data_IF_175977195628
#
_entry.id   IF_175977195628
#
_cell.length_a   1.000
_cell.length_b   1.000
_cell.length_c   1.000
_cell.angle_alpha   90.00
_cell.angle_beta   90.00
_cell.angle_gamma   90.00
#
_symmetry.space_group_name_H-M   'P 1'
#
loop_
_entity.id
_entity.type
_entity.pdbx_description
1 polymer ?
#
# COMPACT_ATOMS: atom_id res chain seq x y z
N UNK A 1 -7.98 -24.68 5.82
CA UNK A 1 -8.84 -25.02 4.61
C UNK A 1 -10.07 -25.75 5.67
N UNK A 2 -9.93 -26.49 6.55
CA UNK A 2 -11.19 -27.46 7.13
C UNK A 2 -11.93 -26.36 8.10
N UNK A 3 -10.96 -25.39 8.53
CA UNK A 3 -12.02 -24.64 9.35
C UNK A 3 -12.99 -23.89 8.74
N UNK A 4 -12.20 -23.17 7.39
CA UNK A 4 -12.91 -21.96 6.94
C UNK A 4 -14.15 -23.11 5.99
N UNK A 5 -14.33 -23.76 5.61
CA UNK A 5 -14.84 -25.05 4.91
C UNK A 5 -16.19 -25.06 6.06
N UNK A 6 -15.58 -25.59 7.29
CA UNK A 6 -16.45 -26.04 8.28
C UNK A 6 -17.60 -24.61 8.36
N UNK A 7 -16.52 -23.77 8.47
CA UNK A 7 -17.52 -22.10 9.11
C UNK A 7 -18.84 -21.02 7.57
N UNK A 8 -18.04 -21.71 6.64
CA UNK A 8 -18.85 -21.44 4.89
C UNK A 8 -19.91 -22.40 4.71
N UNK A 9 -19.84 -23.32 5.57
CA UNK A 9 -21.00 -24.71 5.06
C UNK A 9 -20.64 -25.55 4.00
N UNK A 10 -19.70 -25.66 3.51
CA UNK A 10 -19.19 -26.52 2.37
C UNK A 10 -18.18 -27.26 2.48
N UNK A 11 -18.33 -28.60 1.76
CA UNK A 11 -17.34 -29.47 2.11
C UNK A 11 -15.86 -28.92 2.01
N UNK A 12 -14.90 -29.81 2.73
CA UNK A 12 -13.33 -29.29 1.97
C UNK A 12 -13.29 -29.31 0.72
N UNK A 13 -13.37 -30.31 -0.51
CA UNK A 13 -13.70 -30.74 -1.66
C UNK A 13 -14.13 -29.66 -2.82
N UNK A 14 -15.58 -28.85 -2.20
CA UNK A 14 -15.94 -27.68 -2.62
C UNK A 14 -15.07 -26.57 -2.66
N UNK A 15 -14.43 -26.42 -1.75
CA UNK A 15 -13.60 -25.50 -1.44
C UNK A 15 -12.54 -24.98 -2.28
N UNK A 16 -11.48 -26.64 -2.56
CA UNK A 16 -10.76 -26.91 -3.32
C UNK A 16 -10.70 -26.43 -4.79
N UNK A 17 -12.15 -26.77 -5.17
CA UNK A 17 -12.66 -26.96 -6.30
C UNK A 17 -13.13 -25.44 -7.35
N UNK A 18 -12.72 -23.98 -6.20
CA UNK A 18 -13.09 -22.87 -6.30
C UNK A 18 -11.48 -22.51 -6.33
N UNK A 19 -10.42 -22.72 -4.91
CA UNK A 19 -9.30 -22.88 -4.47
C UNK A 19 -8.67 -23.10 -4.25
N UNK A 20 -7.35 -23.97 -5.81
CA UNK A 20 -6.94 -24.97 -5.92
C UNK A 20 -5.58 -25.04 -4.72
N UNK A 21 -5.47 -23.93 -3.87
CA UNK A 21 -4.37 -24.40 -2.79
C UNK A 21 -4.67 -22.76 -1.71
N UNK A 22 -4.52 -23.24 -0.43
CA UNK A 22 -4.91 -22.26 0.71
C UNK A 22 -4.09 -20.69 0.10
N UNK A 23 -3.03 -20.90 -0.75
CA UNK A 23 -2.28 -19.49 -1.08
C UNK A 23 -3.21 -19.08 -1.83
N UNK A 24 -4.00 -19.69 -2.73
CA UNK A 24 -5.37 -18.59 -3.64
C UNK A 24 -6.04 -18.16 -3.41
N UNK A 25 -6.81 -19.18 -2.18
CA UNK A 25 -7.33 -18.54 -0.96
C UNK A 25 -7.31 -17.58 -0.39
N UNK A 26 -6.08 -17.26 0.37
CA UNK A 26 -5.37 -15.87 1.15
C UNK A 26 -5.87 -15.00 -0.31
N UNK A 27 -4.95 -14.92 -1.16
CA UNK A 27 -4.79 -14.03 -2.46
C UNK A 27 -6.37 -13.20 -2.95
N UNK A 28 -7.33 -14.57 -3.03
CA UNK A 28 -8.55 -14.17 -3.51
C UNK A 28 -9.65 -13.44 -2.22
N UNK A 29 -8.92 -13.58 -1.31
CA UNK A 29 -9.45 -12.68 0.39
C UNK A 29 -8.57 -11.29 -0.09
N UNK A 30 -7.67 -11.16 0.11
CA UNK A 30 -7.02 -9.53 -0.32
C UNK A 30 -7.73 -9.24 -1.68
N UNK A 31 -7.97 -9.87 -2.58
CA UNK A 31 -8.87 -9.01 -3.55
C UNK A 31 -10.28 -8.76 -3.11
N UNK A 32 -10.73 -9.67 -2.86
CA UNK A 32 -12.21 -9.28 -2.22
C UNK A 32 -12.35 -8.38 -1.55
N UNK A 33 -11.57 -7.81 -0.52
CA UNK A 33 -11.92 -7.02 -0.01
C UNK A 33 -10.71 -5.40 -0.55
N UNK A 34 -9.74 -5.77 -1.52
CA UNK A 34 -9.65 -4.39 -2.01
C UNK A 34 -10.93 -4.12 -2.80
N UNK A 35 -11.73 -5.38 -3.59
CA UNK A 35 -13.26 -4.76 -4.61
C UNK A 35 -14.21 -4.38 -3.59
N UNK A 36 -14.08 -4.41 -2.08
CA UNK A 36 -15.33 -4.46 -0.97
C UNK A 36 -14.87 -2.99 -0.97
N UNK A 37 -13.71 -2.66 -0.58
CA UNK A 37 -13.48 -1.20 0.03
C UNK A 37 -12.80 0.09 -1.18
N UNK A 38 -13.19 -0.75 -2.36
CA UNK A 38 -13.52 0.01 -3.50
C UNK A 38 -11.96 0.94 -3.87
N UNK A 39 -10.82 0.24 -3.56
CA UNK A 39 -9.74 0.47 -4.14
C UNK A 39 -9.25 1.55 -4.96
N UNK A 40 -9.95 1.22 -6.24
CA UNK A 40 -10.04 1.69 -7.07
C UNK A 40 -10.43 2.80 -7.52
N UNK A 41 -11.74 3.51 -6.92
CA UNK A 41 -12.10 4.72 -7.01
C UNK A 41 -11.24 5.65 -5.42
N UNK A 42 -10.34 4.92 -4.82
CA UNK A 42 -9.77 5.70 -3.58
C UNK A 42 -8.26 5.72 -4.11
N UNK A 43 -8.01 5.28 -5.35
CA UNK A 43 -6.68 5.74 -5.59
C UNK A 43 -7.18 6.55 -7.50
N UNK A 44 -8.16 6.55 -7.68
CA UNK A 44 -8.72 7.36 -8.77
C UNK A 44 -7.98 8.42 -8.61
N UNK A 45 -8.20 9.68 -8.04
CA UNK A 45 -7.71 11.14 -7.67
C UNK A 45 -6.27 10.90 -7.50
N UNK A 46 -5.50 10.22 -7.51
CA UNK A 46 -3.69 9.93 -7.59
C UNK A 46 -3.81 9.14 -9.33
N UNK A 47 -4.41 8.71 -9.59
CA UNK A 47 -4.57 8.11 -11.31
C UNK A 47 -4.47 9.24 -11.80
N UNK A 48 -5.08 10.30 -11.46
CA UNK A 48 -5.79 11.06 -13.04
C UNK A 48 -5.32 12.32 -12.45
N UNK A 49 -4.01 12.67 -11.45
CA UNK A 49 -3.96 13.51 -11.24
C UNK A 49 -2.38 14.22 -12.16
N UNK A 50 -3.53 15.71 -12.01
CA UNK A 50 -2.19 16.54 -13.24
C UNK A 50 -0.53 16.94 -13.49
N UNK A 51 -0.20 16.33 -11.89
CA UNK A 51 1.48 16.47 -11.74
C UNK A 51 1.40 15.69 -10.79
N UNK A 52 2.86 15.43 -10.88
CA UNK A 52 3.56 14.73 -9.52
C UNK A 52 3.29 14.65 -8.39
N UNK A 53 3.93 15.99 -7.87
CA UNK A 53 3.17 16.64 -6.77
C UNK A 53 1.31 16.03 -6.17
N UNK A 54 0.68 16.90 -6.96
CA UNK A 54 -0.45 16.23 -6.48
C UNK A 54 -0.91 14.68 -6.66
N UNK A 55 -0.44 13.81 -7.56
CA UNK A 55 -0.33 12.43 -7.77
C UNK A 55 0.28 11.86 -6.13
N UNK A 56 1.43 12.38 -5.89
CA UNK A 56 1.95 12.33 -4.69
C UNK A 56 1.32 11.90 -3.30
N UNK A 57 0.41 13.40 -3.18
CA UNK A 57 -0.39 13.89 -2.12
C UNK A 57 -1.39 12.66 -2.15
N UNK A 58 -2.58 12.39 -3.31
CA UNK A 58 -3.65 11.81 -3.49
C UNK A 58 -3.38 9.98 -2.97
N UNK A 59 -1.83 9.97 -3.76
CA UNK A 59 -1.65 8.49 -3.14
C UNK A 59 -1.48 8.51 -1.73
N UNK A 60 -0.93 8.94 -1.45
CA UNK A 60 -1.07 9.00 0.71
C UNK A 60 -2.07 9.32 1.17
N UNK A 61 -2.28 10.19 0.29
CA UNK A 61 -4.42 10.40 1.29
C UNK A 61 -4.99 8.59 0.66
N UNK A 62 -5.08 8.51 -0.42
CA UNK A 62 -6.05 7.08 -0.78
C UNK A 62 -5.32 5.72 0.18
N UNK A 63 -4.08 5.65 -0.01
CA UNK A 63 -3.44 4.62 0.70
C UNK A 63 -3.29 4.50 2.21
N UNK A 64 -2.98 5.78 2.64
CA UNK A 64 -2.92 6.16 4.41
C UNK A 64 -4.00 5.85 5.42
N UNK A 65 -5.53 6.23 4.41
CA UNK A 65 -6.77 6.61 4.45
C UNK A 65 -7.33 4.84 4.47
N UNK A 66 -6.73 3.68 4.00
CA UNK A 66 -6.77 2.58 3.14
C UNK A 66 -6.15 1.40 4.71
N UNK A 67 -5.28 1.80 5.16
CA UNK A 67 -4.50 0.87 6.09
C UNK A 67 -5.17 0.63 7.08
N UNK A 68 -6.13 1.38 7.96
CA UNK A 68 -6.77 1.26 9.31
C UNK A 68 -8.22 0.15 8.82
N UNK A 69 -8.67 -0.21 7.13
CA UNK A 69 -9.48 -1.05 6.58
C UNK A 69 -9.26 -2.11 6.44
N UNK A 70 -8.05 -2.87 6.71
CA UNK A 70 -7.00 -3.38 6.39
C UNK A 70 -5.73 -4.06 7.32
N UNK A 71 -5.38 -3.12 8.29
CA UNK A 71 -4.48 -3.27 9.41
C UNK A 71 -4.76 -5.04 9.93
N UNK A 72 -5.79 -5.52 10.51
CA UNK A 72 -6.03 -6.37 10.75
C UNK A 72 -5.37 -7.64 10.21
N UNK A 73 -6.00 -7.49 9.11
CA UNK A 73 -5.74 -8.84 8.00
C UNK A 73 -3.95 -9.09 7.75
N UNK A 74 -3.52 -7.62 7.15
CA UNK A 74 -2.15 -7.31 7.08
C UNK A 74 -1.29 -7.56 7.98
N UNK A 75 -1.39 -7.32 9.56
CA UNK A 75 -0.70 -7.64 10.42
C UNK A 75 -0.35 -9.03 10.91
N UNK A 76 -2.04 -10.05 10.82
CA UNK A 76 -2.31 -11.61 10.71
C UNK A 76 -1.06 -12.03 9.60
N UNK A 77 -1.36 -11.46 8.37
CA UNK A 77 -0.77 -12.39 7.49
C UNK A 77 1.15 -11.89 6.98
N UNK A 78 1.41 -10.58 7.53
CA UNK A 78 3.03 -10.73 8.30
C UNK A 78 3.48 -11.09 9.41
N UNK A 79 2.70 -11.46 10.22
CA UNK A 79 3.10 -12.61 11.27
C UNK A 79 3.47 -14.04 10.97
N UNK A 80 2.57 -14.37 10.06
CA UNK A 80 2.44 -16.08 9.74
C UNK A 80 3.39 -16.11 8.61
N UNK A 81 4.07 -14.95 7.90
CA UNK A 81 4.84 -14.43 6.34
C UNK A 81 6.20 -15.45 6.82
N UNK A 82 6.90 -15.44 8.13
CA UNK A 82 8.50 -16.34 8.47
C UNK A 82 8.07 -17.48 8.28
N UNK A 83 6.73 -17.93 8.52
CA UNK A 83 6.59 -19.28 9.04
C UNK A 83 5.71 -20.44 8.00
N UNK A 84 4.87 -19.72 7.26
CA UNK A 84 3.50 -20.05 6.26
C UNK A 84 3.79 -19.75 4.62
N UNK A 85 4.72 -20.28 4.01
CA UNK A 85 5.11 -19.82 2.52
C UNK A 85 3.44 -19.66 2.06
N UNK A 86 2.57 -19.76 1.85
CA UNK A 86 1.42 -19.22 1.53
C UNK A 86 0.45 -18.09 1.92
N UNK A 87 0.94 -17.72 3.19
CA UNK A 87 0.86 -16.57 3.78
C UNK A 87 1.73 -15.49 3.21
N UNK A 88 3.12 -15.94 3.34
CA UNK A 88 4.34 -15.24 2.57
C UNK A 88 4.31 -14.72 1.34
N UNK A 89 3.65 -15.77 0.39
CA UNK A 89 3.61 -15.28 -0.70
C UNK A 89 2.69 -14.24 -1.19
N UNK A 90 1.14 -14.55 -0.30
CA UNK A 90 0.07 -13.30 -0.61
C UNK A 90 0.53 -12.26 -0.06
N UNK A 91 1.41 -12.24 1.32
CA UNK A 91 1.75 -11.06 1.59
C UNK A 91 2.89 -10.28 0.58
N UNK A 92 3.61 -11.07 0.26
CA UNK A 92 4.79 -10.84 -1.20
C UNK A 92 3.70 -9.72 -1.76
N UNK A 93 2.74 -10.50 -2.32
CA UNK A 93 2.30 -9.86 -3.94
C UNK A 93 1.28 -9.04 -3.50
N UNK A 94 0.62 -8.39 -2.02
CA UNK A 94 0.43 -7.15 -1.44
C UNK A 94 1.50 -5.94 -1.74
N UNK A 95 2.82 -6.46 -1.35
CA UNK A 95 3.69 -5.63 -0.89
C UNK A 95 4.38 -5.23 -2.82
N UNK A 96 3.77 -5.90 -3.42
CA UNK A 96 4.12 -5.68 -4.70
C UNK A 96 3.68 -4.50 -5.35
N UNK A 97 2.19 -4.76 -4.82
CA UNK A 97 1.23 -3.68 -5.63
C UNK A 97 1.04 -2.49 -4.83
N UNK A 98 1.12 -2.64 -3.80
CA UNK A 98 1.87 -1.43 -2.79
C UNK A 98 3.52 -0.40 -3.74
N UNK A 99 4.14 -1.24 -3.73
CA UNK A 99 5.73 -1.03 -4.59
C UNK A 99 5.07 -0.39 -6.09
N UNK A 100 4.23 -1.12 -6.59
CA UNK A 100 3.87 -0.14 -7.83
C UNK A 100 3.14 0.98 -8.12
N UNK A 101 2.26 1.09 -6.88
CA UNK A 101 2.11 1.94 -6.28
C UNK A 101 2.63 3.32 -6.01
N UNK A 102 3.65 3.18 -5.37
CA UNK A 102 4.69 3.91 -4.93
C UNK A 102 5.73 4.75 -6.27
N UNK A 103 6.01 3.64 -7.07
CA UNK A 103 7.00 3.72 -8.04
C UNK A 103 6.01 4.78 -9.28
N UNK A 104 5.02 4.88 -9.44
CA UNK A 104 4.05 5.28 -10.19
C UNK A 104 3.58 6.74 -9.57
N UNK A 105 3.97 6.91 -8.69
CA UNK A 105 3.51 8.26 -8.30
C UNK A 105 5.04 8.98 -7.93
N UNK A 106 6.31 8.45 -7.66
CA UNK A 106 7.76 9.00 -7.64
C UNK A 106 8.53 8.89 -9.35
N UNK A 107 7.19 8.25 -10.50
CA UNK A 107 7.59 8.34 -11.66
C UNK A 107 7.18 9.63 -11.98
N UNK A 108 5.86 10.35 -11.55
CA UNK A 108 5.12 10.68 -11.98
C UNK A 108 5.91 12.47 -11.55
N UNK A 109 6.71 12.17 -10.39
CA UNK A 109 7.47 13.24 -9.77
C UNK A 109 8.88 13.65 -10.65
N UNK A 110 9.33 12.45 -11.34
CA UNK A 110 10.63 12.37 -12.10
C UNK A 110 10.35 12.90 -13.38
N UNK A 111 8.85 12.80 -13.97
CA UNK A 111 8.14 13.13 -15.29
C UNK A 111 7.97 14.69 -15.60
N UNK A 112 7.58 15.03 -14.64
CA UNK A 112 7.34 16.76 -13.93
C UNK A 112 8.57 17.28 -13.49
N UNK A 113 10.07 17.15 -13.68
CA UNK A 113 11.13 17.63 -13.06
C UNK A 113 10.67 17.64 -11.57
N UNK A 114 10.26 17.41 -10.43
CA UNK A 114 10.17 17.67 -9.24
C UNK A 114 10.77 16.66 -8.48
N UNK A 115 11.08 15.64 -8.85
CA UNK A 115 12.11 14.82 -7.79
C UNK A 115 12.99 15.40 -7.33
N UNK A 116 13.63 15.01 -6.63
CA UNK A 116 14.78 15.89 -5.55
C UNK A 116 15.72 15.02 -6.41
N UNK A 117 17.24 15.34 -6.76
CA UNK A 117 18.50 15.20 -7.26
C UNK A 117 18.93 14.04 -6.90
N UNK A 118 18.23 13.87 -5.14
CA UNK A 118 19.36 13.40 -4.73
C UNK A 118 19.07 11.82 -4.56
N UNK A 119 18.03 11.29 -5.29
CA UNK A 119 17.40 10.44 -5.58
C UNK A 119 17.20 9.53 -7.12
N UNK A 120 17.80 8.63 -7.55
CA UNK A 120 17.24 7.53 -7.70
C UNK A 120 15.24 7.46 -8.00
N UNK A 121 14.92 7.26 -8.87
CA UNK A 121 13.37 6.49 -9.14
C UNK A 121 13.17 5.48 -8.05
N UNK A 122 14.46 4.26 -7.79
CA UNK A 122 14.27 3.61 -7.66
C UNK A 122 14.07 3.43 -5.86
N UNK A 123 15.34 4.41 -5.50
CA UNK A 123 15.51 4.81 -4.12
C UNK A 123 14.35 5.29 -3.65
N UNK A 124 13.99 6.91 -4.33
CA UNK A 124 12.78 7.52 -3.98
C UNK A 124 11.57 6.66 -3.90
N UNK A 125 11.34 5.19 -4.70
CA UNK A 125 9.93 4.02 -4.12
C UNK A 125 10.26 3.84 -3.16
N UNK A 126 11.52 3.05 -3.35
CA UNK A 126 11.45 2.17 -1.86
C UNK A 126 11.62 2.99 -0.37
N UNK A 127 11.86 4.26 -0.46
CA UNK A 127 11.96 5.57 0.77
C UNK A 127 10.47 5.61 0.67
N UNK A 128 9.60 5.87 -0.32
CA UNK A 128 8.32 6.27 0.05
C UNK A 128 7.42 4.96 0.32
N UNK A 129 8.00 3.65 -0.14
CA UNK A 129 7.07 2.35 -0.08
C UNK A 129 7.35 2.03 2.18
N UNK A 130 8.53 2.21 2.37
CA UNK A 130 9.26 2.47 4.13
C UNK A 130 8.32 3.41 4.51
N UNK A 131 7.84 4.77 3.99
CA UNK A 131 7.16 5.77 4.91
C UNK A 131 5.91 4.99 4.97
N UNK A 132 5.14 4.62 3.82
CA UNK A 132 3.39 4.30 4.15
C UNK A 132 3.44 2.93 4.20
N UNK A 133 4.64 2.54 5.06
CA UNK A 133 4.12 0.63 5.40
C UNK A 133 2.95 0.65 6.28
N UNK A 134 2.74 -0.25 6.36
CA UNK A 134 1.57 -0.94 7.62
C UNK A 134 2.16 -0.89 8.66
N UNK A 135 3.28 -0.96 8.68
CA UNK A 135 4.30 -0.75 10.59
C UNK A 135 4.36 0.31 10.80
N UNK A 136 4.83 1.28 9.76
CA UNK A 136 4.81 3.02 10.28
C UNK A 136 3.38 2.73 10.55
N UNK A 137 2.48 3.01 9.86
CA UNK A 137 1.05 3.04 10.08
C UNK A 137 0.56 2.66 11.66
N UNK A 138 0.76 1.44 11.81
CA UNK A 138 0.92 0.96 12.80
C UNK A 138 1.42 1.54 14.33
N UNK A 139 2.91 1.59 13.92
CA UNK A 139 3.43 2.40 14.67
C UNK A 139 3.63 4.03 15.07
N UNK A 140 2.86 4.96 14.55
CA UNK A 140 2.71 5.90 14.70
C UNK A 140 1.01 5.89 15.22
N UNK A 141 -0.29 5.18 14.39
CA UNK A 141 -1.08 5.78 15.14
C UNK A 141 -2.20 4.41 16.16
N UNK A 142 -1.19 3.53 16.44
CA UNK A 142 -1.23 2.85 17.21
C UNK A 142 -0.91 2.73 18.52
N UNK A 143 0.56 2.52 18.33
CA UNK A 143 1.33 3.16 19.83
C UNK A 143 2.14 4.18 20.11
N UNK A 144 2.03 5.18 18.87
CA UNK A 144 2.10 6.84 19.67
C UNK A 144 0.58 7.72 19.22
N UNK A 145 -0.40 7.03 19.61
CA UNK A 145 -1.63 7.64 19.48
C UNK A 145 -2.22 8.70 18.66
N UNK A 146 -1.45 8.70 16.97
CA UNK A 146 -1.89 9.62 16.41
C UNK A 146 -3.15 9.46 15.54
N UNK A 147 -4.12 10.63 15.57
CA UNK A 147 -5.20 10.69 14.41
C UNK A 147 -4.57 10.06 12.73
N UNK A 148 -5.56 9.64 12.43
CA UNK A 148 -5.74 9.47 11.46
C UNK A 148 -5.15 10.04 10.15
N UNK A 149 -5.91 11.58 9.98
CA UNK A 149 -5.73 12.92 10.01
C UNK A 149 -4.18 13.46 10.20
N UNK A 150 -3.70 13.02 11.33
CA UNK A 150 -2.38 13.74 11.89
C UNK A 150 -1.43 12.96 10.74
N UNK A 151 -1.58 11.23 11.05
CA UNK A 151 -0.54 10.59 10.49
C UNK A 151 -0.34 10.47 8.64
N UNK A 152 -1.54 10.71 8.08
CA UNK A 152 -1.73 11.45 6.76
C UNK A 152 -1.67 12.57 6.18
N UNK A 153 -1.23 14.05 6.81
CA UNK A 153 -0.38 15.04 6.94
C UNK A 153 0.52 14.83 6.91
N UNK A 154 1.22 13.96 8.09
CA UNK A 154 2.91 14.08 8.34
C UNK A 154 3.20 13.51 6.97
N UNK A 155 2.82 12.22 7.09
CA UNK A 155 3.66 11.26 5.46
C UNK A 155 3.28 12.24 4.11
N UNK A 156 2.33 13.29 4.11
CA UNK A 156 2.47 14.02 2.86
C UNK A 156 3.20 14.79 3.08
N UNK A 157 3.57 15.86 4.22
CA UNK A 157 4.77 16.08 4.54
C UNK A 157 6.46 15.86 4.19
N UNK A 158 6.49 15.08 4.72
CA UNK A 158 7.40 13.75 5.02
C UNK A 158 8.22 13.40 4.04
N UNK A 159 7.21 13.32 3.13
CA UNK A 159 6.96 12.23 1.61
C UNK A 159 7.79 13.51 1.06
N UNK A 160 7.32 14.87 0.87
CA UNK A 160 7.55 16.06 -0.08
C UNK A 160 8.89 16.37 0.29
N UNK A 161 9.12 16.56 1.49
CA UNK A 161 10.39 16.96 2.16
C UNK A 161 11.89 16.34 1.84
N UNK A 162 11.37 14.90 1.52
CA UNK A 162 12.39 13.93 0.98
C UNK A 162 12.48 13.93 -0.19
N UNK A 163 11.40 13.90 -1.28
CA UNK A 163 11.16 13.15 -2.30
C UNK A 163 11.59 13.91 -3.27
N UNK A 164 10.79 15.35 -3.03
CA UNK A 164 10.51 16.62 -4.28
C UNK A 164 11.72 17.70 -3.59
N UNK A 165 12.28 17.90 -4.83
CA UNK A 165 13.55 18.66 -5.25
C UNK A 165 13.36 20.36 -5.09
N UNK A 166 13.83 21.64 -4.88
CA UNK A 166 12.89 22.68 -4.59
C UNK A 166 13.52 22.93 -6.38
N UNK A 167 12.30 23.61 -6.40
CA UNK A 167 12.49 24.16 -7.66
C UNK A 167 13.78 24.88 -8.44
N UNK A 168 14.68 24.50 -9.07
CA UNK A 168 15.83 25.65 -9.38
C UNK A 168 15.41 26.98 -9.85
N UNK A 169 15.80 27.85 -9.15
CA UNK A 169 15.71 28.57 -9.62
C UNK A 169 15.91 28.98 -11.05
N UNK A 170 14.86 29.60 -11.74
CA UNK A 170 15.83 29.62 -13.30
C UNK A 170 16.62 30.87 -13.38
N UNK A 171 17.86 30.12 -13.78
CA UNK A 171 18.92 31.13 -14.34
C UNK A 171 18.87 32.02 -14.99
N UNK A 172 18.54 33.30 -14.75
CA UNK A 172 18.19 34.37 -15.83
C UNK A 172 19.32 33.99 -17.41
#
# INVERSE_FOLDING_TARGET
MADIAKHAKVSRQALYLHFPSRRDLLIATTHYIDKMKDVDARLAASRSAKNGRDRLNAFIEAWGNYIPEIHGLARELMAMSDRDEAAKLAWNERMTALRQGCHAAVMALRRDGCLSPEHTVETATDILCALVSVRNWEYFTIDRNWSQRTYVTKMKTVAKQLLVGQASPELP
#
